data_IF_928370066086
#
_entry.id   IF_928370066086
#
_cell.length_a   1.000
_cell.length_b   1.000
_cell.length_c   1.000
_cell.angle_alpha   90.00
_cell.angle_beta   90.00
_cell.angle_gamma   90.00
#
_symmetry.space_group_name_H-M   'P 1'
#
loop_
_entity.id
_entity.type
_entity.pdbx_description
1 polymer ?
#
# COMPACT_ATOMS: atom_id res chain seq x y z
N UNK A 1 -10.43 -6.68 11.35
CA UNK A 1 -9.39 -5.68 10.43
C UNK A 1 -8.30 -6.85 10.90
N UNK A 2 -8.01 -7.76 10.33
CA UNK A 2 -6.73 -8.90 10.52
C UNK A 2 -5.39 -8.14 10.35
N UNK A 3 -4.69 -7.52 11.40
CA UNK A 3 -3.42 -6.60 11.68
C UNK A 3 -2.11 -7.08 10.96
N UNK A 4 -2.46 -9.05 11.08
CA UNK A 4 -1.35 -10.05 11.19
C UNK A 4 -1.90 -11.59 11.19
N UNK A 5 -1.18 -12.42 11.03
CA UNK A 5 -1.40 -13.46 11.22
C UNK A 5 -0.36 -14.80 12.13
N UNK A 6 -0.70 -15.97 12.66
CA UNK A 6 0.52 -16.51 13.33
C UNK A 6 0.97 -17.47 12.22
N UNK A 7 2.46 -17.80 12.46
CA UNK A 7 3.13 -18.89 11.70
C UNK A 7 2.17 -20.19 11.55
N UNK A 8 2.15 -20.70 10.36
CA UNK A 8 1.18 -21.78 9.98
C UNK A 8 0.17 -21.60 9.41
N UNK A 9 -0.74 -20.13 10.05
CA UNK A 9 -1.74 -19.83 9.58
C UNK A 9 -1.68 -19.47 7.82
N UNK A 10 -2.49 -19.49 6.90
CA UNK A 10 -2.96 -18.83 5.58
C UNK A 10 -2.96 -17.68 5.80
N UNK A 11 -1.64 -16.68 4.74
CA UNK A 11 -2.53 -15.56 4.83
C UNK A 11 -3.57 -14.82 4.38
N UNK A 12 -3.95 -13.72 5.24
CA UNK A 12 -5.29 -13.61 5.15
C UNK A 12 -5.50 -12.45 4.09
N UNK A 13 -6.75 -12.80 3.58
CA UNK A 13 -7.35 -12.51 2.68
C UNK A 13 -8.72 -11.32 2.75
N UNK A 14 -8.98 -10.42 1.82
CA UNK A 14 -10.24 -10.06 2.26
C UNK A 14 -11.07 -9.23 0.55
N UNK A 15 -11.82 -9.50 0.75
CA UNK A 15 -13.21 -8.65 -0.55
C UNK A 15 -13.08 -7.85 -0.46
N UNK A 16 -13.10 -7.12 -1.47
CA UNK A 16 -13.74 -5.69 -1.65
C UNK A 16 -14.68 -5.40 -2.06
N UNK A 17 -15.05 -3.88 -1.07
CA UNK A 17 -16.02 -3.83 -0.67
C UNK A 17 -17.42 -2.80 -1.82
N UNK A 18 -16.25 -2.94 -2.78
CA UNK A 18 -17.01 -2.50 -4.34
C UNK A 18 -17.05 -3.45 -5.10
N UNK A 19 -16.35 -4.53 -5.27
CA UNK A 19 -16.53 -4.95 -6.84
C UNK A 19 -16.26 -6.76 -6.45
N UNK A 20 -16.05 -7.17 -5.07
CA UNK A 20 -16.03 -8.42 -4.59
C UNK A 20 -14.67 -9.33 -4.89
N UNK A 21 -13.74 -8.81 -5.33
CA UNK A 21 -12.81 -9.65 -6.11
C UNK A 21 -12.14 -9.27 -4.61
N UNK A 22 -11.25 -10.94 -4.48
CA UNK A 22 -10.15 -11.25 -3.55
C UNK A 22 -9.42 -9.54 -3.59
N UNK A 23 -8.58 -9.51 -2.75
CA UNK A 23 -7.49 -7.97 -2.18
C UNK A 23 -6.75 -8.75 -1.80
N UNK A 24 -5.16 -8.96 -1.54
CA UNK A 24 -4.03 -9.19 -1.20
C UNK A 24 -3.90 -7.30 -0.16
N UNK A 25 -2.59 -7.72 0.79
CA UNK A 25 -1.97 -6.77 1.30
C UNK A 25 -0.39 -7.37 1.79
N UNK A 26 0.20 -6.26 1.48
CA UNK A 26 1.81 -6.65 2.17
C UNK A 26 2.01 -7.16 3.86
N UNK A 27 2.48 -8.03 4.18
CA UNK A 27 3.00 -8.70 5.52
C UNK A 27 4.20 -8.86 6.15
N UNK A 28 5.05 -8.47 6.83
CA UNK A 28 6.27 -8.37 7.29
C UNK A 28 6.42 -9.39 8.51
N UNK A 29 7.12 -10.44 8.20
CA UNK A 29 7.27 -10.80 9.83
C UNK A 29 7.91 -10.24 10.43
N UNK A 30 7.73 -9.91 11.88
CA UNK A 30 7.77 -9.63 13.54
C UNK A 30 8.26 -10.22 14.03
N UNK A 31 8.84 -11.98 13.98
CA UNK A 31 9.98 -12.81 14.99
C UNK A 31 8.58 -13.63 15.56
N UNK A 32 7.44 -13.46 15.88
CA UNK A 32 6.25 -14.04 16.46
C UNK A 32 5.11 -14.45 15.39
N UNK A 33 5.46 -14.37 14.17
CA UNK A 33 4.18 -14.06 12.94
C UNK A 33 4.35 -12.88 12.49
N UNK A 34 3.51 -12.58 11.39
CA UNK A 34 3.62 -11.62 10.29
C UNK A 34 2.79 -10.27 10.67
N UNK A 35 2.87 -9.27 10.29
CA UNK A 35 1.84 -8.39 10.71
C UNK A 35 1.67 -7.60 9.09
N UNK A 36 0.72 -7.17 9.34
CA UNK A 36 0.24 -6.19 7.81
C UNK A 36 0.84 -4.78 7.53
N UNK A 37 1.42 -4.34 6.91
CA UNK A 37 2.33 -3.55 6.58
C UNK A 37 2.19 -2.84 5.14
N UNK A 38 1.71 -3.16 4.42
CA UNK A 38 0.43 -2.82 3.46
C UNK A 38 -1.04 -2.16 2.89
N UNK A 39 -1.66 -1.59 3.13
CA UNK A 39 -3.48 -1.79 2.70
C UNK A 39 -3.39 -2.79 1.53
N UNK A 40 -4.86 -3.54 2.10
CA UNK A 40 -5.31 -4.14 1.38
C UNK A 40 -5.69 -3.42 -0.28
N UNK A 41 -5.56 -4.07 -1.28
CA UNK A 41 -6.01 -3.39 -2.17
C UNK A 41 -6.10 -4.30 -3.24
N UNK A 42 -7.14 -3.35 -4.12
CA UNK A 42 -7.88 -4.48 -5.30
C UNK A 42 -7.41 -4.27 -6.66
N UNK A 43 -6.72 -5.52 -7.13
CA UNK A 43 -6.65 -4.83 -8.85
C UNK A 43 -7.23 -4.78 -9.83
N UNK A 44 -8.26 -5.18 -9.24
CA UNK A 44 -9.54 -4.85 -10.38
C UNK A 44 -9.97 -3.74 -10.50
N UNK A 45 -10.30 -2.94 -9.24
CA UNK A 45 -11.18 -1.62 -9.82
C UNK A 45 -10.21 -0.84 -8.50
N UNK A 46 -8.99 -1.11 -8.00
CA UNK A 46 -8.25 0.35 -7.75
C UNK A 46 -8.42 0.66 -6.37
N UNK A 47 -9.63 0.00 -5.39
CA UNK A 47 -9.69 0.78 -4.04
C UNK A 47 -8.84 -0.22 -3.09
N UNK A 48 -8.38 0.25 -2.38
CA UNK A 48 -7.58 0.04 -1.14
C UNK A 48 -7.84 0.54 0.04
N UNK A 49 -7.59 -0.41 1.35
CA UNK A 49 -7.84 0.19 2.52
C UNK A 49 -7.22 0.91 2.44
N UNK A 50 -7.93 2.12 3.65
CA UNK A 50 -7.82 3.47 4.68
C UNK A 50 -6.52 2.65 5.91
N UNK A 51 -5.32 3.00 5.95
CA UNK A 51 -4.83 3.20 6.42
C UNK A 51 -4.45 3.82 8.11
N UNK A 52 -3.73 3.40 9.10
CA UNK A 52 -4.54 4.34 10.62
C UNK A 52 -3.55 5.21 10.71
N UNK A 53 -2.53 5.30 9.89
CA UNK A 53 -1.52 6.75 9.93
C UNK A 53 -1.32 7.05 8.16
N UNK A 54 -2.66 6.84 7.50
CA UNK A 54 -2.85 7.99 6.47
C UNK A 54 -2.86 9.26 6.80
N UNK A 55 -2.61 10.16 5.91
CA UNK A 55 -2.73 11.88 6.17
C UNK A 55 -4.58 12.04 6.08
N UNK A 56 -4.48 12.57 7.07
CA UNK A 56 -6.65 12.73 7.51
C UNK A 56 -6.83 13.93 6.21
N UNK A 57 -7.82 13.11 5.81
CA UNK A 57 -8.69 13.82 4.52
C UNK A 57 -10.14 13.88 4.46
N UNK A 58 -11.01 14.29 3.69
CA UNK A 58 -12.07 14.48 3.65
C UNK A 58 -12.60 12.72 3.25
N UNK A 59 -13.62 11.89 4.23
CA UNK A 59 -13.83 10.20 3.21
C UNK A 59 -15.38 11.23 2.87
N UNK A 60 -15.53 10.29 2.04
CA UNK A 60 -16.99 10.16 1.86
C UNK A 60 -17.74 9.28 2.74
N UNK A 61 -18.97 9.05 2.47
CA UNK A 61 -19.89 8.24 3.31
C UNK A 61 -19.76 6.66 3.36
N UNK A 62 -19.34 6.69 2.22
CA UNK A 62 -18.52 5.17 1.21
C UNK A 62 -17.53 4.93 1.85
N UNK A 63 -16.64 5.56 1.68
CA UNK A 63 -15.17 5.14 2.43
C UNK A 63 -15.55 5.42 3.86
N UNK A 64 -16.05 6.00 4.45
CA UNK A 64 -16.32 6.06 6.31
C UNK A 64 -17.08 4.83 6.84
N UNK A 65 -17.93 3.89 5.59
CA UNK A 65 -18.42 2.82 6.36
C UNK A 65 -17.73 1.65 5.24
N UNK A 66 -16.67 1.73 4.49
CA UNK A 66 -16.51 0.78 3.99
C UNK A 66 -14.61 0.58 4.82
N UNK A 67 -14.10 1.62 5.34
CA UNK A 67 -12.92 1.85 5.79
C UNK A 67 -11.62 1.85 4.34
N UNK A 68 -12.10 2.00 3.12
CA UNK A 68 -11.60 1.39 2.40
C UNK A 68 -11.84 3.08 0.96
N UNK A 69 -10.44 3.44 0.38
CA UNK A 69 -10.86 4.72 -0.58
C UNK A 69 -11.36 3.84 -1.73
N UNK A 70 -12.27 4.67 -2.16
CA UNK A 70 -13.53 4.05 -3.12
C UNK A 70 -12.25 4.15 -4.65
N UNK A 71 -12.88 3.37 -5.50
CA UNK A 71 -12.02 2.88 -7.13
C UNK A 71 -12.06 4.88 -8.06
N UNK A 72 -10.59 4.73 -8.10
CA UNK A 72 -10.12 6.02 -8.85
C UNK A 72 -10.06 7.41 -7.95
N UNK A 73 -10.14 7.27 -6.70
CA UNK A 73 -9.75 7.95 -5.53
C UNK A 73 -8.14 7.37 -4.93
N UNK A 74 -7.29 8.90 -5.08
CA UNK A 74 -6.21 8.71 -4.44
C UNK A 74 -5.91 7.85 -3.58
N UNK A 75 -5.20 6.29 -3.41
CA UNK A 75 -4.75 5.67 -2.58
C UNK A 75 -4.14 6.49 -1.52
N UNK A 76 -4.23 5.77 -0.37
CA UNK A 76 -3.74 6.26 1.26
C UNK A 76 -2.02 6.86 1.07
N UNK A 77 -1.66 7.78 1.80
CA UNK A 77 0.07 7.91 1.83
C UNK A 77 0.67 7.11 2.25
N UNK A 78 0.09 6.33 2.74
CA UNK A 78 1.33 4.99 3.50
C UNK A 78 1.14 4.14 2.47
N UNK A 79 0.44 3.74 1.19
CA UNK A 79 0.44 2.74 0.25
C UNK A 79 1.48 3.17 -0.63
N UNK A 80 2.34 1.89 -1.19
CA UNK A 80 3.11 2.09 -2.28
C UNK A 80 2.54 2.04 -3.49
N UNK A 81 2.94 3.45 -4.14
CA UNK A 81 1.80 4.23 -5.30
C UNK A 81 3.11 3.98 -6.50
N UNK A 82 3.13 3.45 -7.67
CA UNK A 82 3.75 3.51 -8.81
C UNK A 82 2.74 3.74 -9.93
N UNK A 83 3.15 5.36 -10.36
CA UNK A 83 2.71 5.62 -11.82
C UNK A 83 0.87 5.69 -11.60
N UNK A 84 -0.06 5.87 -10.37
CA UNK A 84 -1.12 6.43 -9.60
C UNK A 84 -1.67 4.84 -9.35
N UNK A 85 -0.92 3.79 -9.73
CA UNK A 85 -1.41 2.59 -9.27
C UNK A 85 -0.55 1.83 -7.81
N UNK A 86 -1.25 1.38 -6.91
CA UNK A 86 -0.81 0.38 -5.58
C UNK A 86 -0.11 -0.31 -6.44
N UNK A 87 0.96 -0.88 -5.45
CA UNK A 87 1.84 -1.84 -6.10
C UNK A 87 2.56 -2.52 -4.96
N UNK A 88 2.72 -3.65 -4.81
CA UNK A 88 3.14 -4.76 -3.81
C UNK A 88 4.76 -4.41 -3.19
N UNK A 89 5.02 -5.06 -2.15
CA UNK A 89 6.54 -4.44 -1.76
C UNK A 89 7.58 -5.00 -2.50
N UNK A 90 7.23 -6.14 -3.12
CA UNK A 90 8.53 -6.48 -4.37
C UNK A 90 8.38 -5.70 -5.36
N UNK A 91 7.06 -5.17 -6.33
CA UNK A 91 7.34 -3.59 -6.69
C UNK A 91 8.37 -2.89 -6.32
N UNK A 92 7.71 -2.13 -5.38
CA UNK A 92 8.12 -1.08 -4.83
C UNK A 92 9.65 -1.13 -4.20
N UNK A 93 10.31 -2.14 -4.10
CA UNK A 93 11.64 -2.74 -3.87
C UNK A 93 12.74 -2.65 -5.30
N UNK A 94 11.63 -3.26 -6.35
CA UNK A 94 12.29 -3.40 -7.77
C UNK A 94 12.67 -1.88 -7.96
N UNK A 95 11.72 -0.79 -8.04
CA UNK A 95 11.71 0.61 -8.10
C UNK A 95 13.23 0.79 -7.54
N UNK A 96 13.21 1.01 -6.24
CA UNK A 96 14.09 1.34 -5.08
C UNK A 96 15.19 0.81 -5.63
N UNK A 97 15.41 -0.42 -5.96
CA UNK A 97 16.92 -0.76 -6.21
C UNK A 97 17.32 -0.56 -7.52
N UNK A 98 16.42 -0.11 -8.38
CA UNK A 98 16.93 0.21 -9.82
C UNK A 98 17.60 1.62 -10.03
N UNK A 99 16.61 2.42 -8.92
CA UNK A 99 17.31 4.17 -8.64
C UNK A 99 18.52 3.84 -7.81
N UNK A 100 18.44 3.29 -6.49
CA UNK A 100 19.34 3.36 -6.06
C UNK A 100 21.09 2.57 -5.98
N UNK A 101 20.92 1.48 -6.69
CA UNK A 101 22.06 0.27 -7.03
C UNK A 101 23.44 1.42 -7.74
N UNK A 102 24.51 1.50 -7.04
CA UNK A 102 25.34 2.83 -7.39
C UNK A 102 25.17 3.72 -7.46
N UNK A 103 24.18 4.27 -6.62
CA UNK A 103 24.22 6.06 -6.87
C UNK A 103 23.36 5.97 -5.46
N UNK A 104 24.07 6.61 -4.38
CA UNK A 104 24.02 6.82 -2.97
C UNK A 104 23.33 7.55 -2.65
N UNK A 105 22.60 8.60 -3.57
CA UNK A 105 22.03 9.54 -3.16
C UNK A 105 20.59 9.43 -2.07
N UNK A 106 20.23 7.33 -1.43
CA UNK A 106 19.39 7.20 -0.34
C UNK A 106 19.75 7.98 0.66
N UNK A 107 21.38 8.36 1.07
CA UNK A 107 22.09 8.66 1.89
C UNK A 107 21.56 10.36 1.98
N UNK A 108 21.68 11.14 0.97
CA UNK A 108 21.03 12.39 1.32
C UNK A 108 19.47 12.62 1.76
N UNK A 109 19.47 13.27 2.97
CA UNK A 109 18.08 13.71 3.68
C UNK A 109 17.41 13.79 2.89
N UNK A 110 16.08 13.69 2.83
CA UNK A 110 14.87 14.09 2.15
C UNK A 110 14.71 13.62 0.53
N UNK A 111 15.92 13.15 -0.10
CA UNK A 111 16.07 13.00 -1.83
C UNK A 111 14.59 11.75 -1.59
N UNK A 112 15.06 10.49 -1.18
CA UNK A 112 14.14 9.14 -1.06
C UNK A 112 12.95 9.90 -0.97
N UNK A 113 12.52 10.65 0.03
CA UNK A 113 10.96 11.32 -0.02
C UNK A 113 10.70 11.46 -1.61
N UNK A 114 11.29 12.33 -1.83
CA UNK A 114 11.25 13.50 -2.99
C UNK A 114 10.79 12.82 -3.97
N UNK A 115 11.86 11.79 -4.25
CA UNK A 115 12.22 10.69 -5.16
C UNK A 115 10.64 9.78 -5.14
N UNK A 116 10.37 9.41 -4.30
CA UNK A 116 9.38 8.97 -3.92
C UNK A 116 8.12 9.42 -4.14
N UNK A 117 7.62 10.67 -4.04
CA UNK A 117 6.70 11.54 -4.40
C UNK A 117 6.45 11.34 -5.52
N UNK A 118 7.49 11.59 -6.29
CA UNK A 118 7.47 11.66 -8.24
C UNK A 118 6.81 10.07 -8.32
N UNK A 119 7.18 9.07 -7.89
CA UNK A 119 6.99 8.38 -8.58
C UNK A 119 5.05 7.73 -8.50
N UNK A 120 4.60 8.36 -7.32
CA UNK A 120 3.43 8.08 -7.38
C UNK A 120 2.41 8.90 -7.96
N UNK A 121 2.70 9.83 -9.42
CA UNK A 121 2.20 10.58 -10.13
C UNK A 121 2.20 9.76 -11.72
N UNK A 122 1.24 9.69 -12.26
CA UNK A 122 1.34 9.32 -13.51
C UNK A 122 2.22 10.14 -14.19
N UNK A 123 3.25 10.20 -15.04
CA UNK A 123 3.99 10.64 -16.05
C UNK A 123 3.28 11.52 -17.29
#
# INVERSE_FOLDING_TARGET
>A
MSGGYCYGEPEPKEACPYCGAECDADFVDVGVGYTQCGPYHCEKCGASEIGPYDERRTLSDGERRTGWYAPGREPGSSANVIGGKVVGHHEALGAYQSEFTGNPLYEVPGYVDEWWAKQRSVG
#
